data_IF_926096272340
#
_entry.id   IF_926096272340
#
_cell.length_a   1.000
_cell.length_b   1.000
_cell.length_c   1.000
_cell.angle_alpha   90.00
_cell.angle_beta   90.00
_cell.angle_gamma   90.00
#
_symmetry.space_group_name_H-M   'P 1'
#
loop_
_entity.id
_entity.type
_entity.pdbx_description
1 polymer ?
#
# COMPACT_ATOMS: atom_id res chain seq x y z
N UNK A 1 56.79 -16.37 4.55
CA UNK A 1 56.62 -16.97 6.06
C UNK A 1 55.12 -17.11 6.19
N UNK A 2 55.18 -18.38 6.73
CA UNK A 2 54.16 -19.35 7.15
C UNK A 2 52.81 -18.85 8.49
N UNK A 3 52.20 -18.61 7.93
CA UNK A 3 50.40 -18.44 8.53
C UNK A 3 49.05 -19.10 7.83
N UNK A 4 49.33 -20.58 8.97
CA UNK A 4 48.06 -21.15 9.04
C UNK A 4 46.72 -21.13 8.69
N UNK A 5 46.28 -22.28 7.93
CA UNK A 5 45.28 -22.77 7.61
C UNK A 5 44.30 -23.02 8.47
N UNK A 6 43.32 -22.10 8.90
CA UNK A 6 41.93 -22.27 9.65
C UNK A 6 41.08 -22.96 8.99
N UNK A 7 40.78 -24.63 9.40
CA UNK A 7 39.65 -24.77 9.00
C UNK A 7 38.10 -24.31 8.99
N UNK A 8 37.40 -24.03 7.79
CA UNK A 8 36.14 -23.69 7.47
C UNK A 8 34.95 -24.77 7.74
N UNK A 9 34.67 -24.91 9.01
CA UNK A 9 33.46 -25.84 8.71
C UNK A 9 32.19 -25.71 8.16
N UNK A 10 32.19 -26.08 7.00
CA UNK A 10 31.14 -26.41 6.74
C UNK A 10 29.99 -27.03 7.22
N UNK A 11 28.93 -26.16 7.75
CA UNK A 11 27.80 -26.16 8.37
C UNK A 11 26.66 -26.51 7.14
N UNK A 12 26.73 -27.68 6.72
CA UNK A 12 25.46 -28.86 6.38
C UNK A 12 24.35 -28.11 6.01
N UNK A 13 23.72 -27.36 5.01
CA UNK A 13 22.32 -26.76 5.26
C UNK A 13 21.18 -28.31 5.42
N UNK A 14 20.89 -28.90 6.21
CA UNK A 14 19.78 -29.43 6.54
C UNK A 14 18.70 -29.28 6.32
N UNK A 15 17.88 -29.68 5.89
CA UNK A 15 16.77 -29.38 5.17
C UNK A 15 15.25 -28.91 6.31
N UNK A 16 15.47 -27.89 6.42
CA UNK A 16 14.66 -27.58 7.80
C UNK A 16 13.46 -26.53 7.66
N UNK A 17 12.06 -27.48 7.70
CA UNK A 17 10.72 -26.97 7.72
C UNK A 17 10.46 -26.48 9.25
N UNK A 18 11.41 -27.31 10.08
CA UNK A 18 11.32 -26.97 11.63
C UNK A 18 12.06 -25.57 12.28
N UNK A 19 13.01 -25.32 11.67
CA UNK A 19 13.84 -24.09 12.40
C UNK A 19 12.92 -22.47 11.60
N UNK A 20 12.49 -22.16 11.10
CA UNK A 20 11.71 -21.29 10.70
C UNK A 20 10.37 -20.90 11.35
N UNK A 21 9.61 -22.23 12.17
CA UNK A 21 8.89 -22.25 12.93
C UNK A 21 9.33 -21.17 14.14
N UNK A 22 10.66 -21.67 14.97
CA UNK A 22 10.53 -21.19 16.35
C UNK A 22 10.92 -19.44 16.07
N UNK A 23 11.47 -19.03 15.05
CA UNK A 23 11.70 -17.47 14.33
C UNK A 23 10.77 -16.80 14.79
N UNK A 24 9.45 -17.24 13.84
CA UNK A 24 8.06 -16.55 13.51
C UNK A 24 7.63 -16.68 14.92
N UNK A 25 7.64 -17.80 15.54
CA UNK A 25 6.84 -17.91 17.11
C UNK A 25 7.36 -16.56 18.13
N UNK A 26 8.37 -16.71 18.33
CA UNK A 26 9.68 -15.74 18.43
C UNK A 26 9.10 -14.34 18.42
N UNK A 27 9.28 -13.74 17.00
CA UNK A 27 8.64 -12.50 16.71
C UNK A 27 7.21 -12.21 17.39
N UNK A 28 6.33 -13.07 17.65
CA UNK A 28 4.93 -12.68 17.58
C UNK A 28 5.10 -12.98 19.03
N UNK A 29 6.01 -13.55 20.06
CA UNK A 29 5.96 -13.60 21.86
C UNK A 29 6.59 -12.11 21.80
N UNK A 30 7.41 -11.39 21.56
CA UNK A 30 8.08 -10.03 21.54
C UNK A 30 7.16 -9.42 21.43
N UNK A 31 6.44 -9.38 20.09
CA UNK A 31 5.40 -8.22 19.56
C UNK A 31 3.99 -8.19 20.90
N UNK A 32 3.77 -9.51 21.05
CA UNK A 32 2.29 -9.82 22.18
C UNK A 32 2.87 -8.97 23.83
N UNK A 33 4.72 -9.52 23.60
CA UNK A 33 4.79 -8.80 25.21
C UNK A 33 5.19 -7.28 25.15
N UNK A 34 5.36 -6.49 23.72
CA UNK A 34 5.45 -5.40 24.22
C UNK A 34 3.76 -4.61 24.05
N UNK A 35 2.96 -5.49 23.24
CA UNK A 35 1.55 -4.68 23.30
C UNK A 35 0.99 -5.05 24.23
N UNK A 36 1.66 -5.89 25.82
CA UNK A 36 1.45 -5.88 27.08
C UNK A 36 0.49 -7.34 27.25
N UNK A 37 0.32 -8.25 26.23
CA UNK A 37 -0.28 -8.99 26.10
C UNK A 37 -0.58 -10.06 27.39
N UNK A 38 -1.04 -10.80 28.19
CA UNK A 38 -0.99 -11.73 28.84
C UNK A 38 -1.19 -12.96 28.20
N UNK A 39 -0.88 -14.33 29.00
CA UNK A 39 -0.42 -15.19 28.48
C UNK A 39 -2.19 -16.18 28.28
N UNK A 40 -2.12 -16.51 27.04
CA UNK A 40 -3.77 -16.96 26.50
C UNK A 40 -4.38 -15.41 25.97
N UNK A 41 -4.16 -14.59 26.18
CA UNK A 41 -4.55 -13.27 25.27
C UNK A 41 -4.40 -12.98 23.77
N UNK A 42 -4.91 -13.52 22.85
CA UNK A 42 -4.36 -13.10 21.40
C UNK A 42 -4.22 -11.91 21.06
N UNK A 43 -2.62 -11.68 20.67
CA UNK A 43 -3.14 -9.92 19.83
C UNK A 43 -3.60 -10.38 18.25
N UNK A 44 -4.29 -9.65 18.30
CA UNK A 44 -6.13 -8.98 17.46
C UNK A 44 -5.43 -8.23 16.35
N UNK A 45 -5.08 -8.49 15.01
CA UNK A 45 -4.81 -7.48 13.89
C UNK A 45 -5.70 -7.79 12.91
N UNK A 46 -6.25 -6.68 13.12
CA UNK A 46 -7.39 -5.99 10.96
C UNK A 46 -6.60 -5.44 10.32
N UNK A 47 -7.29 -5.35 9.36
CA UNK A 47 -6.48 -4.86 7.94
C UNK A 47 -8.32 -4.71 7.87
N UNK A 48 -8.11 -3.02 7.67
CA UNK A 48 -8.63 -2.26 7.27
C UNK A 48 -8.73 -1.79 5.69
N UNK A 49 -9.79 -2.84 4.64
CA UNK A 49 -9.69 -2.33 3.14
C UNK A 49 -9.76 -3.14 2.65
N UNK A 50 -10.29 -3.88 1.74
CA UNK A 50 -10.15 -5.31 0.76
C UNK A 50 -9.56 -5.21 -0.40
N UNK A 51 -8.67 -4.04 -0.49
CA UNK A 51 -8.18 -3.88 -1.95
C UNK A 51 -6.71 -5.03 -2.09
N UNK A 52 -6.45 -4.69 -3.59
CA UNK A 52 -4.95 -5.30 -3.28
C UNK A 52 -3.99 -5.67 -2.27
N UNK A 53 -3.67 -4.45 -1.44
CA UNK A 53 -2.52 -3.90 -0.36
C UNK A 53 -3.13 -4.82 0.86
N UNK A 54 -4.26 -4.28 1.19
CA UNK A 54 -5.06 -4.54 2.63
C UNK A 54 -4.68 -6.21 2.88
N UNK A 55 -5.38 -6.89 1.49
CA UNK A 55 -6.13 -8.34 1.07
C UNK A 55 -4.50 -8.82 1.32
N UNK A 56 -3.17 -8.67 0.51
CA UNK A 56 -2.27 -9.68 0.87
C UNK A 56 -1.67 -8.97 2.04
N UNK A 57 -1.56 -7.51 2.75
CA UNK A 57 -0.61 -7.31 3.78
C UNK A 57 -1.75 -8.72 5.12
N UNK A 58 -2.58 -8.56 4.98
CA UNK A 58 -3.66 -9.46 5.51
C UNK A 58 -3.05 -11.20 5.69
N UNK A 59 -3.17 -11.48 4.46
CA UNK A 59 -2.58 -13.01 3.65
C UNK A 59 -1.63 -13.16 4.13
N UNK A 60 -0.26 -11.77 4.14
CA UNK A 60 0.89 -12.66 4.53
C UNK A 60 1.16 -12.73 5.57
N UNK A 61 0.37 -12.00 6.60
CA UNK A 61 0.21 -12.50 8.41
C UNK A 61 -0.40 -13.67 8.68
N UNK A 62 -1.36 -13.82 8.03
CA UNK A 62 -1.90 -15.02 7.74
C UNK A 62 -1.69 -16.62 7.66
N UNK A 63 -0.55 -15.89 6.60
CA UNK A 63 0.57 -17.65 6.00
C UNK A 63 1.53 -17.45 7.50
N UNK A 64 2.22 -16.44 7.66
CA UNK A 64 3.03 -16.26 8.68
C UNK A 64 3.18 -17.11 9.95
N UNK A 65 1.64 -16.40 10.60
CA UNK A 65 0.93 -16.69 11.87
C UNK A 65 -0.05 -17.18 12.15
N UNK A 66 -1.04 -18.06 11.20
CA UNK A 66 -2.08 -17.89 11.49
C UNK A 66 -2.32 -19.77 11.41
N UNK A 67 -0.88 -20.17 12.22
CA UNK A 67 -0.86 -21.58 12.57
C UNK A 67 -0.93 -21.60 14.24
N UNK A 68 -0.53 -20.07 14.83
CA UNK A 68 -0.57 -19.82 16.04
C UNK A 68 -2.15 -19.19 16.53
N UNK A 69 -3.21 -20.15 16.24
CA UNK A 69 -4.54 -19.50 16.44
C UNK A 69 -4.79 -19.10 18.11
N UNK A 70 -4.31 -19.77 18.82
CA UNK A 70 -4.42 -19.39 20.19
C UNK A 70 -3.49 -18.03 20.64
N UNK A 71 -2.61 -17.22 20.01
CA UNK A 71 -1.33 -16.41 20.37
C UNK A 71 -1.75 -15.22 19.30
N UNK A 72 -2.89 -15.61 18.03
CA UNK A 72 -2.91 -14.27 16.79
C UNK A 72 -4.03 -14.57 16.48
N UNK A 73 -4.46 -13.61 16.22
CA UNK A 73 -6.13 -13.67 15.48
C UNK A 73 -6.35 -12.43 14.72
N UNK A 74 -6.37 -12.87 13.00
CA UNK A 74 -6.15 -12.25 11.93
C UNK A 74 -7.50 -11.91 11.00
N UNK A 75 -7.90 -10.78 11.11
CA UNK A 75 -9.21 -10.32 10.32
C UNK A 75 -8.81 -9.47 9.41
N UNK A 76 -9.43 -9.47 8.43
CA UNK A 76 -9.58 -8.16 7.07
C UNK A 76 -11.59 -7.54 7.06
N UNK A 77 -11.49 -6.53 7.38
CA UNK A 77 -12.42 -5.50 7.12
C UNK A 77 -13.27 -5.20 5.55
N UNK A 78 -14.11 -5.23 4.96
CA UNK A 78 -14.56 -5.25 3.46
C UNK A 78 -16.09 -4.69 3.79
N UNK A 79 -16.52 -3.57 2.57
CA UNK A 79 -17.51 -2.99 2.89
C UNK A 79 -18.57 -4.21 1.98
N UNK A 80 -19.69 -4.50 2.23
CA UNK A 80 -20.32 -5.76 1.61
C UNK A 80 -21.22 -5.00 0.62
N UNK A 81 -21.47 -6.22 -0.66
CA UNK A 81 -22.26 -5.85 -1.34
C UNK A 81 -21.72 -5.35 -2.62
N UNK A 82 -20.11 -5.33 -2.91
CA UNK A 82 -19.49 -5.30 -3.87
C UNK A 82 -19.81 -6.43 -4.84
N UNK A 83 -20.64 -6.56 -5.97
CA UNK A 83 -20.75 -7.78 -6.99
C UNK A 83 -19.60 -7.71 -7.72
N UNK A 84 -19.61 -9.24 -8.42
CA UNK A 84 -18.46 -9.48 -9.80
C UNK A 84 -19.75 -9.95 -10.82
N UNK A 85 -18.59 -8.88 -11.93
CA UNK A 85 -19.98 -8.90 -13.15
C UNK A 85 -19.55 -10.44 -13.58
N UNK A 86 -20.13 -10.84 -14.72
CA UNK A 86 -19.75 -12.61 -15.28
C UNK A 86 -18.95 -12.75 -15.98
N UNK A 87 -17.87 -11.40 -16.63
CA UNK A 87 -16.64 -11.69 -17.20
C UNK A 87 -15.83 -12.15 -16.13
N UNK A 88 -15.45 -11.58 -14.92
CA UNK A 88 -15.11 -11.90 -13.95
C UNK A 88 -14.76 -12.76 -12.99
N UNK A 89 -16.24 -12.89 -13.06
CA UNK A 89 -16.57 -14.58 -12.48
C UNK A 89 -16.33 -15.63 -13.20
N UNK A 90 -16.20 -15.60 -15.16
CA UNK A 90 -15.92 -16.61 -15.61
C UNK A 90 -15.00 -16.51 -15.38
N UNK A 91 -13.57 -15.55 -15.67
CA UNK A 91 -11.97 -15.93 -15.12
C UNK A 91 -11.59 -15.93 -13.81
N UNK A 92 -11.93 -15.64 -12.83
CA UNK A 92 -12.00 -16.46 -11.63
C UNK A 92 -12.20 -17.87 -11.66
N UNK A 93 -13.49 -18.33 -12.27
CA UNK A 93 -13.72 -20.18 -12.50
C UNK A 93 -12.12 -20.34 -13.55
N UNK A 94 -11.77 -19.73 -14.04
CA UNK A 94 -10.68 -20.16 -14.94
C UNK A 94 -9.12 -19.98 -14.38
N UNK A 95 -9.14 -19.02 -13.34
CA UNK A 95 -8.35 -19.55 -12.12
C UNK A 95 -8.38 -20.39 -11.29
N UNK A 96 -9.35 -20.73 -10.85
CA UNK A 96 -9.51 -21.95 -10.17
C UNK A 96 -9.04 -23.18 -10.61
N UNK A 97 -9.62 -23.94 -11.96
CA UNK A 97 -9.20 -24.48 -12.44
C UNK A 97 -7.95 -24.87 -13.05
N UNK A 98 -7.51 -24.06 -13.42
CA UNK A 98 -5.50 -23.51 -13.69
C UNK A 98 -5.03 -24.07 -12.48
N UNK A 99 -5.35 -23.87 -11.42
CA UNK A 99 -4.21 -24.27 -10.18
C UNK A 99 -5.19 -25.13 -9.19
N UNK A 100 -4.16 -26.63 -8.65
CA UNK A 100 -4.85 -27.79 -8.33
C UNK A 100 -4.88 -27.68 -6.99
N UNK A 101 -4.26 -27.21 -6.04
CA UNK A 101 -3.99 -26.44 -5.04
C UNK A 101 -5.29 -25.70 -4.54
N UNK A 102 -5.60 -24.97 -5.58
CA UNK A 102 -6.82 -24.02 -5.46
C UNK A 102 -7.99 -24.72 -5.77
N UNK A 103 -7.97 -25.77 -6.65
CA UNK A 103 -9.24 -26.65 -7.00
C UNK A 103 -9.46 -27.62 -5.59
N UNK A 104 -8.76 -28.07 -5.18
CA UNK A 104 -8.46 -29.36 -4.29
C UNK A 104 -9.29 -28.48 -3.27
N UNK A 105 -8.63 -27.08 -2.67
CA UNK A 105 -9.18 -26.51 -1.33
C UNK A 105 -10.40 -26.05 -0.91
N UNK A 106 -10.67 -25.67 -2.29
CA UNK A 106 -12.66 -25.28 -2.83
C UNK A 106 -13.89 -26.34 -2.37
N UNK A 107 -13.25 -27.82 -3.39
CA UNK A 107 -14.12 -29.06 -2.71
C UNK A 107 -13.80 -29.36 -1.70
N UNK A 108 -12.77 -29.10 -1.15
CA UNK A 108 -12.81 -30.08 0.42
C UNK A 108 -13.46 -29.18 1.16
N UNK A 109 -13.43 -28.02 1.18
CA UNK A 109 -14.42 -26.89 2.10
C UNK A 109 -16.10 -26.61 1.38
N UNK A 110 -16.55 -27.74 0.52
CA UNK A 110 -17.82 -27.90 -0.51
C UNK A 110 -17.71 -26.13 -0.99
N UNK A 111 -17.09 -25.27 -1.35
CA UNK A 111 -17.02 -24.12 -1.71
C UNK A 111 -16.89 -24.20 -3.67
N UNK A 112 -16.37 -25.09 -4.21
CA UNK A 112 -16.50 -24.70 -5.18
C UNK A 112 -17.92 -24.97 -6.32
N UNK A 113 -18.93 -25.22 -6.23
CA UNK A 113 -20.53 -25.44 -6.89
C UNK A 113 -20.76 -24.00 -7.16
N UNK A 114 -20.61 -23.16 -5.98
CA UNK A 114 -20.97 -21.91 -6.16
C UNK A 114 -20.04 -21.07 -7.39
N UNK A 115 -18.59 -21.22 -7.74
CA UNK A 115 -18.26 -20.84 -8.69
C UNK A 115 -18.66 -20.98 -10.00
N UNK A 116 -19.94 -22.81 -9.74
CA UNK A 116 -19.83 -23.12 -11.21
C UNK A 116 -21.08 -22.65 -11.71
N UNK A 117 -21.96 -22.96 -10.55
CA UNK A 117 -23.11 -21.34 -10.89
C UNK A 117 -23.23 -20.10 -10.86
N UNK A 118 -22.11 -19.30 -10.27
CA UNK A 118 -21.63 -18.01 -10.71
C UNK A 118 -21.16 -17.96 -12.32
N UNK A 119 -20.61 -18.79 -13.31
CA UNK A 119 -20.17 -19.25 -14.30
C UNK A 119 -20.83 -18.96 -15.28
N UNK A 120 -22.23 -20.12 -14.70
CA UNK A 120 -23.44 -20.30 -15.55
C UNK A 120 -24.20 -19.37 -15.70
N UNK A 121 -24.30 -18.27 -14.39
CA UNK A 121 -24.76 -17.17 -14.21
C UNK A 121 -26.43 -17.19 -13.66
N UNK A 122 -25.96 -18.47 -12.88
CA UNK A 122 -27.29 -19.04 -12.09
C UNK A 122 -27.00 -18.03 -10.25
N UNK A 123 -25.93 -17.61 -10.21
CA UNK A 123 -25.54 -16.53 -9.08
C UNK A 123 -24.60 -15.80 -9.30
N UNK A 124 -24.88 -14.84 -8.83
CA UNK A 124 -24.06 -13.54 -8.79
C UNK A 124 -23.00 -13.64 -7.00
N UNK A 125 -21.32 -13.68 -7.80
CA UNK A 125 -20.61 -13.72 -6.51
C UNK A 125 -20.43 -12.41 -5.67
N UNK A 126 -20.77 -12.42 -4.46
CA UNK A 126 -19.79 -11.03 -3.65
C UNK A 126 -18.27 -11.07 -3.61
N UNK A 127 -17.77 -9.95 -3.23
CA UNK A 127 -16.54 -9.80 -3.40
C UNK A 127 -16.09 -9.98 -2.11
N UNK A 128 -16.59 -9.95 -1.01
CA UNK A 128 -16.64 -10.18 0.40
C UNK A 128 -16.63 -11.35 0.29
N UNK A 129 -17.30 -12.21 -0.18
CA UNK A 129 -17.48 -13.81 0.01
C UNK A 129 -16.45 -14.71 -0.85
N UNK A 130 -16.34 -13.98 -1.77
CA UNK A 130 -14.52 -14.58 -2.54
C UNK A 130 -13.38 -14.50 -1.85
N UNK A 131 -13.59 -13.27 -1.25
CA UNK A 131 -12.16 -13.06 -0.23
C UNK A 131 -12.21 -13.98 0.95
N UNK A 132 -13.22 -14.51 1.38
CA UNK A 132 -13.28 -15.85 2.65
C UNK A 132 -12.31 -16.77 1.81
N UNK A 133 -12.81 -17.03 0.53
CA UNK A 133 -11.95 -17.93 -0.22
C UNK A 133 -10.48 -18.33 -1.15
N UNK A 134 -10.18 -16.85 -0.17
CA UNK A 134 -9.05 -16.40 -0.61
C UNK A 134 -8.60 -16.07 -2.40
N UNK A 135 -9.71 -15.20 -2.67
CA UNK A 135 -9.44 -14.47 -3.84
C UNK A 135 -9.95 -12.79 -3.61
N UNK A 136 -8.77 -11.89 -4.08
CA UNK A 136 -9.09 -10.91 -4.02
C UNK A 136 -9.91 -10.21 -5.24
N UNK A 137 -10.81 -9.00 -5.28
CA UNK A 137 -11.31 -8.59 -6.87
C UNK A 137 -10.23 -7.82 -7.42
N UNK A 138 -9.50 -7.24 -6.93
CA UNK A 138 -8.45 -6.81 -7.59
C UNK A 138 -7.10 -7.06 -8.12
N UNK A 139 -7.24 -8.63 -7.76
CA UNK A 139 -6.34 -9.57 -7.98
C UNK A 139 -7.01 -10.69 -8.44
N UNK A 140 -7.22 -11.33 -8.95
CA UNK A 140 -8.44 -12.29 -9.47
C UNK A 140 -7.11 -12.99 -9.68
N UNK A 141 -6.33 -12.58 -10.54
CA UNK A 141 -4.72 -13.98 -11.09
C UNK A 141 -4.20 -14.75 -10.19
N UNK A 142 -4.11 -14.22 -8.49
CA UNK A 142 -3.15 -14.13 -7.24
C UNK A 142 -4.52 -14.68 -6.25
N UNK A 143 -4.25 -16.21 -6.50
CA UNK A 143 -5.48 -16.84 -5.68
C UNK A 143 -4.89 -16.62 -3.62
N UNK A 144 -4.69 -15.99 -3.38
CA UNK A 144 -5.05 -15.79 -1.40
C UNK A 144 -4.87 -17.21 -0.90
N UNK A 145 -4.49 -17.40 0.72
CA UNK A 145 -4.89 -18.11 1.21
C UNK A 145 -6.43 -17.60 1.77
N UNK A 146 -7.16 -18.59 2.51
CA UNK A 146 -8.60 -18.18 2.81
C UNK A 146 -8.48 -16.83 4.05
N UNK A 147 -9.03 -16.10 4.27
CA UNK A 147 -9.41 -14.81 5.04
C UNK A 147 -10.57 -15.05 6.38
N UNK A 148 -10.13 -15.02 7.20
CA UNK A 148 -11.35 -14.41 7.86
C UNK A 148 -12.13 -12.91 7.61
N UNK A 149 -13.01 -12.81 6.96
CA UNK A 149 -13.65 -11.83 6.64
C UNK A 149 -14.79 -11.26 7.49
N UNK A 150 -14.83 -9.71 7.74
CA UNK A 150 -15.74 -9.12 8.64
C UNK A 150 -16.21 -8.29 7.90
N UNK A 151 -17.50 -8.13 7.60
CA UNK A 151 -18.78 -6.71 7.20
C UNK A 151 -18.82 -5.51 7.85
N UNK A 152 -18.77 -5.72 9.47
CA UNK A 152 -19.32 -4.80 9.99
C UNK A 152 -18.22 -4.12 10.35
N UNK A 153 -17.82 -2.85 10.51
CA UNK A 153 -16.57 -1.99 10.86
C UNK A 153 -16.47 -2.16 12.28
N UNK A 154 -17.49 -1.98 13.08
CA UNK A 154 -17.10 -1.89 14.44
C UNK A 154 -16.59 -3.18 14.91
N UNK A 155 -17.36 -4.44 14.61
CA UNK A 155 -16.89 -5.82 14.92
C UNK A 155 -15.35 -6.10 14.26
N UNK A 156 -15.00 -5.23 13.65
CA UNK A 156 -13.28 -5.23 12.91
C UNK A 156 -12.62 -4.62 14.01
N UNK A 157 -13.21 -3.57 13.96
CA UNK A 157 -11.97 -2.75 14.86
C UNK A 157 -11.86 -2.42 16.39
N UNK A 158 -13.26 -3.34 16.99
CA UNK A 158 -13.54 -2.25 18.33
C UNK A 158 -12.13 -3.19 19.69
N UNK A 159 -11.96 -4.31 18.98
CA UNK A 159 -11.05 -5.40 19.96
C UNK A 159 -9.42 -5.10 19.41
N UNK A 160 -9.74 -4.37 17.81
CA UNK A 160 -7.62 -4.56 17.48
C UNK A 160 -7.11 -3.75 18.56
N UNK A 161 -5.50 -4.69 18.16
CA UNK A 161 -4.50 -4.55 19.08
C UNK A 161 -3.74 -3.57 17.58
N UNK A 162 -3.85 -3.84 16.80
CA UNK A 162 -3.16 -3.81 15.47
C UNK A 162 -3.87 -3.42 14.26
N UNK A 163 -4.14 -2.14 13.67
CA UNK A 163 -4.93 -1.85 12.64
C UNK A 163 -4.34 -1.25 11.31
N UNK A 164 -4.10 -1.84 10.31
CA UNK A 164 -3.82 -1.81 9.10
C UNK A 164 -4.67 -1.14 8.48
N UNK A 165 -4.19 0.20 7.80
CA UNK A 165 -5.04 0.66 6.68
C UNK A 165 -4.52 0.47 5.42
N UNK A 166 -5.62 -0.64 4.66
CA UNK A 166 -5.32 -0.65 3.20
C UNK A 166 -6.32 -0.20 2.77
N UNK A 167 -7.21 0.50 3.22
CA UNK A 167 -7.31 2.05 2.31
C UNK A 167 -6.38 2.50 1.48
N UNK A 168 -7.81 3.39 -0.10
CA UNK A 168 -6.93 4.04 -0.45
C UNK A 168 -6.66 5.94 0.23
N UNK A 169 -5.67 6.77 0.17
CA UNK A 169 -5.69 7.74 0.55
C UNK A 169 -7.08 8.38 0.92
N UNK A 170 -8.18 8.81 0.01
CA UNK A 170 -8.87 9.52 -0.40
C UNK A 170 -10.20 8.90 0.42
N UNK A 171 -10.29 7.67 1.24
CA UNK A 171 -11.13 6.75 1.97
C UNK A 171 -10.36 7.27 3.16
N UNK A 172 -9.03 7.31 3.60
CA UNK A 172 -8.22 7.25 4.55
C UNK A 172 -9.58 7.85 5.96
N UNK A 173 -9.62 9.00 5.70
CA UNK A 173 -10.35 10.63 6.34
C UNK A 173 -11.56 9.77 6.93
N UNK A 174 -12.80 9.32 6.07
CA UNK A 174 -14.13 9.34 6.43
C UNK A 174 -14.38 7.98 7.19
N UNK A 175 -13.47 6.92 6.87
CA UNK A 175 -13.42 5.68 7.56
C UNK A 175 -12.56 5.62 8.92
N UNK A 176 -11.47 6.26 9.27
CA UNK A 176 -11.19 6.60 10.60
C UNK A 176 -12.11 7.68 11.16
N UNK A 177 -12.57 8.23 10.51
CA UNK A 177 -13.63 9.31 11.35
C UNK A 177 -15.17 8.51 11.84
N UNK A 178 -15.21 7.16 11.17
CA UNK A 178 -15.96 6.41 11.74
C UNK A 178 -15.66 5.18 12.78
N UNK A 179 -14.05 5.33 12.59
CA UNK A 179 -13.86 3.67 13.55
C UNK A 179 -13.66 4.73 14.84
N UNK A 180 -13.47 6.01 14.59
CA UNK A 180 -12.93 6.74 15.99
C UNK A 180 -14.21 6.77 17.20
N UNK A 181 -15.56 7.06 16.22
CA UNK A 181 -16.74 6.57 17.26
C UNK A 181 -16.61 5.32 18.19
N UNK A 182 -16.12 4.11 17.64
CA UNK A 182 -15.97 2.89 18.21
C UNK A 182 -14.97 2.62 19.18
N UNK A 183 -14.18 3.96 19.17
CA UNK A 183 -12.57 3.56 19.68
C UNK A 183 -13.08 4.90 21.39
N UNK A 184 -13.78 5.73 21.29
CA UNK A 184 -14.22 6.41 22.51
C UNK A 184 -14.34 5.73 23.51
N UNK A 185 -14.73 4.54 23.85
CA UNK A 185 -14.52 3.64 25.08
C UNK A 185 -14.15 2.61 25.08
N UNK A 186 -12.61 2.58 24.30
CA UNK A 186 -11.45 1.54 24.48
C UNK A 186 -10.78 2.27 25.29
N UNK A 187 -10.36 1.44 26.30
CA UNK A 187 -9.27 1.41 27.55
C UNK A 187 -7.94 1.78 26.26
N UNK A 188 -7.63 0.77 25.55
CA UNK A 188 -5.87 0.59 25.35
C UNK A 188 -5.98 1.31 23.48
N UNK A 189 -5.06 2.02 23.38
CA UNK A 189 -4.97 2.71 21.95
C UNK A 189 -4.04 1.95 21.34
N UNK A 190 -5.02 1.61 20.08
CA UNK A 190 -4.57 0.43 18.77
C UNK A 190 -3.29 1.09 18.10
N UNK A 191 -2.08 0.09 17.61
CA UNK A 191 -1.33 0.98 16.52
C UNK A 191 -1.74 0.80 15.14
N UNK A 192 -1.15 1.90 14.82
CA UNK A 192 -1.71 1.95 13.12
C UNK A 192 -0.75 1.65 12.56
N UNK A 193 -0.59 1.04 11.20
CA UNK A 193 -0.39 0.86 10.05
C UNK A 193 -0.37 0.80 9.06
N UNK A 194 0.12 2.01 7.97
CA UNK A 194 -0.85 2.90 7.27
C UNK A 194 0.27 2.26 5.84
N UNK A 195 -0.98 1.64 4.33
CA UNK A 195 -0.18 1.49 3.89
C UNK A 195 -0.88 2.33 2.17
N UNK A 196 -1.47 3.23 2.60
CA UNK A 196 -2.07 4.48 1.95
C UNK A 196 -1.43 5.30 1.84
N UNK A 197 -1.25 5.73 0.33
CA UNK A 197 -0.13 6.51 -0.58
C UNK A 197 -1.25 7.45 -1.39
N UNK A 198 -0.94 8.98 -1.08
CA UNK A 198 -1.34 10.21 -1.80
C UNK A 198 -1.58 11.14 -0.27
N UNK A 199 -1.94 12.39 -0.59
CA UNK A 199 -1.81 13.43 -0.01
C UNK A 199 -3.02 14.09 -0.07
N UNK A 200 -3.47 15.01 0.81
CA UNK A 200 -4.37 16.16 0.88
C UNK A 200 -3.36 17.45 0.64
N UNK A 201 -4.17 18.89 0.31
CA UNK A 201 -3.69 19.54 0.76
C UNK A 201 -4.40 20.80 1.83
N UNK A 202 -3.96 21.10 2.93
CA UNK A 202 -4.62 22.14 3.23
C UNK A 202 -4.02 23.50 3.39
N UNK A 203 -4.54 24.46 2.83
CA UNK A 203 -4.07 25.86 2.50
C UNK A 203 -4.34 27.05 3.37
N UNK A 204 -4.95 26.98 4.85
CA UNK A 204 -5.37 27.67 5.76
C UNK A 204 -5.02 27.04 7.15
N UNK A 205 -5.22 27.58 8.29
CA UNK A 205 -4.28 29.11 8.30
C UNK A 205 -2.86 29.30 7.58
N UNK A 206 -2.40 27.66 7.54
CA UNK A 206 -1.05 27.97 6.72
C UNK A 206 -0.81 26.77 6.13
N UNK A 207 -0.19 27.34 4.67
CA UNK A 207 -0.74 25.74 3.98
C UNK A 207 0.66 24.58 4.09
N UNK A 208 0.07 23.42 4.07
CA UNK A 208 0.89 22.14 4.31
C UNK A 208 -0.09 21.15 4.04
N UNK A 209 1.14 20.11 3.81
CA UNK A 209 0.49 18.27 3.35
C UNK A 209 0.05 17.63 4.09
N UNK A 210 -1.10 16.99 4.46
CA UNK A 210 -1.33 16.16 5.82
C UNK A 210 -1.33 14.75 4.54
N UNK A 211 -0.53 14.22 5.15
CA UNK A 211 -0.17 12.72 4.92
C UNK A 211 -1.26 11.68 5.28
N UNK A 212 -1.29 10.55 5.00
CA UNK A 212 -2.35 9.47 5.54
C UNK A 212 -2.45 9.41 6.77
N UNK A 213 -0.95 9.31 7.34
CA UNK A 213 -1.08 9.11 8.66
C UNK A 213 -1.45 10.45 9.81
N UNK A 214 -1.36 11.51 9.09
CA UNK A 214 -1.77 12.61 9.68
C UNK A 214 -3.44 13.17 9.30
N UNK A 215 -4.00 12.53 8.53
CA UNK A 215 -5.60 12.30 8.45
C UNK A 215 -6.00 11.29 9.18
N UNK A 216 -5.27 9.85 9.53
CA UNK A 216 -5.45 9.02 10.62
C UNK A 216 -5.79 9.62 12.14
N UNK A 217 -4.46 10.47 12.30
CA UNK A 217 -4.25 11.25 13.48
C UNK A 217 -5.28 12.23 13.83
N UNK A 218 -5.83 12.85 13.08
CA UNK A 218 -6.88 13.84 12.88
C UNK A 218 -8.37 13.61 13.13
N UNK A 219 -8.22 12.19 12.29
CA UNK A 219 -9.91 11.75 12.33
C UNK A 219 -10.13 10.36 13.56
N UNK A 220 -8.95 10.21 14.12
CA UNK A 220 -9.07 9.48 15.12
C UNK A 220 -8.67 9.85 17.11
N UNK A 221 -7.59 11.10 16.86
CA UNK A 221 -7.21 11.27 18.52
C UNK A 221 -5.78 10.05 18.57
N UNK A 222 -5.86 9.01 17.51
CA UNK A 222 -5.07 8.44 18.06
C UNK A 222 -3.44 9.39 18.02
N UNK A 223 -2.34 8.87 18.84
CA UNK A 223 -1.07 9.84 18.83
C UNK A 223 -0.10 9.33 17.85
N UNK A 224 0.52 10.38 17.12
CA UNK A 224 1.18 9.71 16.13
C UNK A 224 2.38 8.97 15.92
N UNK A 225 2.60 8.61 17.12
CA UNK A 225 3.79 7.99 18.16
C UNK A 225 2.88 6.41 18.06
N UNK A 226 1.55 6.00 17.48
CA UNK A 226 1.41 5.19 17.87
C UNK A 226 0.79 4.48 15.81
N UNK A 227 1.09 5.94 15.47
CA UNK A 227 0.72 5.57 13.66
C UNK A 227 2.28 5.56 12.61
N UNK A 228 2.18 4.19 12.30
CA UNK A 228 3.22 4.02 11.53
C UNK A 228 3.04 3.90 9.88
N UNK A 229 3.39 4.27 9.04
CA UNK A 229 3.80 4.53 7.53
C UNK A 229 4.41 2.83 7.08
N UNK A 230 4.27 2.21 6.18
CA UNK A 230 4.89 1.34 5.32
C UNK A 230 4.53 1.27 3.61
N UNK A 231 5.64 1.16 2.76
CA UNK A 231 5.52 1.46 1.69
C UNK A 231 7.41 0.90 1.30
N UNK A 232 7.34 1.17 0.11
CA UNK A 232 8.64 0.45 -0.91
C UNK A 232 8.74 -0.35 -2.00
N UNK A 233 9.38 -0.37 -2.72
CA UNK A 233 9.26 -1.25 -4.12
C UNK A 233 8.84 -2.43 -4.00
N UNK A 234 7.36 -2.77 -3.63
CA UNK A 234 6.88 -3.91 -3.30
C UNK A 234 5.58 -4.50 -4.16
N UNK A 235 5.42 -4.43 -5.08
CA UNK A 235 3.76 -4.77 -5.99
C UNK A 235 3.23 -5.84 -5.49
N UNK A 236 1.89 -5.51 -4.74
CA UNK A 236 1.61 -6.62 -3.82
C UNK A 236 1.00 -8.15 -4.43
N UNK A 237 0.83 -8.02 -5.68
CA UNK A 237 0.72 -9.48 -6.09
C UNK A 237 2.17 -10.30 -6.42
N UNK A 238 3.36 -9.47 -6.47
CA UNK A 238 4.84 -9.80 -6.95
C UNK A 238 5.17 -10.38 -4.78
N UNK A 239 4.86 -9.44 -4.34
CA UNK A 239 5.55 -10.07 -2.80
C UNK A 239 4.80 -11.27 -2.32
N UNK A 240 3.14 -11.71 -2.69
CA UNK A 240 2.16 -12.92 -2.56
C UNK A 240 2.72 -14.10 -3.28
N UNK A 241 3.32 -13.59 -4.56
CA UNK A 241 3.98 -14.99 -5.06
C UNK A 241 5.29 -15.27 -4.92
N UNK A 242 5.84 -14.48 -3.80
CA UNK A 242 7.20 -14.63 -3.12
C UNK A 242 8.36 -13.96 -4.14
N UNK A 243 8.09 -13.38 -4.72
CA UNK A 243 9.11 -12.78 -5.44
C UNK A 243 9.68 -12.03 -4.56
N UNK A 244 11.15 -11.26 -4.68
CA UNK A 244 11.78 -10.33 -4.05
C UNK A 244 11.48 -8.90 -3.91
N UNK A 245 11.22 -8.56 -2.46
CA UNK A 245 10.44 -7.03 -2.20
C UNK A 245 11.09 -6.52 -1.17
N UNK A 246 11.30 -5.07 -1.17
CA UNK A 246 12.03 -4.22 0.27
C UNK A 246 10.69 -3.46 0.81
N UNK A 247 10.41 -3.08 2.00
CA UNK A 247 9.07 -2.14 2.50
C UNK A 247 10.64 -1.11 3.44
N UNK A 248 9.85 -0.08 3.48
CA UNK A 248 10.39 0.74 5.24
C UNK A 248 9.25 1.23 5.63
N UNK A 249 9.44 0.92 7.13
CA UNK A 249 8.56 0.78 8.16
C UNK A 249 8.57 2.50 8.89
N UNK A 250 7.96 3.69 8.39
CA UNK A 250 8.27 4.80 8.97
C UNK A 250 7.34 5.06 10.37
N UNK A 251 8.09 5.80 11.03
CA UNK A 251 7.54 6.35 12.44
C UNK A 251 7.92 5.96 13.74
N UNK A 252 7.42 6.41 15.71
CA UNK A 252 8.38 6.17 16.43
C UNK A 252 9.37 4.73 16.85
N UNK A 253 10.32 4.79 17.45
CA UNK A 253 11.38 4.16 17.55
C UNK A 253 10.50 2.61 18.24
N UNK A 254 9.49 3.07 19.06
CA UNK A 254 8.95 2.40 20.05
C UNK A 254 8.27 1.24 18.74
N UNK A 255 7.40 1.65 18.16
CA UNK A 255 6.78 0.33 16.80
C UNK A 255 7.66 -0.30 15.96
N UNK A 256 8.14 0.91 15.30
CA UNK A 256 8.74 0.93 13.81
C UNK A 256 10.12 -0.18 14.03
N UNK A 257 10.51 -0.30 15.00
CA UNK A 257 11.74 -1.58 15.26
C UNK A 257 11.49 -2.70 15.36
N UNK A 258 10.45 -3.21 16.80
CA UNK A 258 9.74 -4.51 16.37
C UNK A 258 9.00 -4.70 15.39
N UNK A 259 8.05 -4.29 14.74
CA UNK A 259 7.28 -4.17 13.70
C UNK A 259 8.30 -4.68 12.78
N UNK A 260 9.29 -3.65 12.08
CA UNK A 260 10.09 -4.16 11.13
C UNK A 260 10.36 -5.46 11.46
N UNK A 261 11.08 -6.05 12.43
CA UNK A 261 11.75 -7.55 12.66
C UNK A 261 10.20 -8.45 12.65
N UNK A 262 9.30 -8.24 13.19
CA UNK A 262 7.96 -8.57 12.62
C UNK A 262 7.52 -9.08 11.63
N UNK A 263 7.45 -8.07 11.22
CA UNK A 263 7.06 -8.38 9.70
C UNK A 263 7.98 -8.69 8.05
N UNK A 264 9.44 -8.56 8.57
CA UNK A 264 10.46 -9.34 8.34
C UNK A 264 10.09 -10.71 7.70
N UNK A 265 10.24 -11.12 6.26
CA UNK A 265 10.19 -12.45 5.62
C UNK A 265 11.22 -12.84 4.68
N UNK A 266 11.62 -14.26 4.60
CA UNK A 266 12.68 -14.49 3.58
C UNK A 266 12.65 -13.31 2.25
N UNK A 267 11.73 -13.67 1.85
CA UNK A 267 11.28 -12.70 0.22
C UNK A 267 10.93 -11.07 0.48
N UNK A 268 10.52 -10.88 1.72
CA UNK A 268 9.90 -9.27 1.64
C UNK A 268 10.47 -9.04 3.16
N UNK A 269 11.78 -8.03 2.90
CA UNK A 269 12.76 -7.54 3.48
C UNK A 269 11.95 -6.46 4.29
N UNK A 270 11.70 -6.00 5.55
CA UNK A 270 11.19 -5.03 6.09
C UNK A 270 12.18 -4.14 6.98
N UNK A 271 12.91 -2.86 6.57
CA UNK A 271 14.00 -1.85 6.78
C UNK A 271 13.00 -0.69 7.68
N UNK A 272 13.45 -0.44 8.68
CA UNK A 272 12.94 0.88 9.76
C UNK A 272 13.36 2.19 8.86
N UNK A 273 13.03 2.99 9.04
CA UNK A 273 13.28 4.63 8.92
C UNK A 273 12.19 5.65 9.82
N UNK A 274 13.16 6.50 10.01
CA UNK A 274 12.62 7.56 11.09
C UNK A 274 12.06 8.92 9.92
N UNK A 275 12.45 8.86 9.03
CA UNK A 275 11.76 10.10 8.34
C UNK A 275 10.57 9.35 7.50
N UNK A 276 9.58 9.45 8.33
CA UNK A 276 8.04 9.58 7.78
C UNK A 276 7.55 10.45 6.94
N UNK A 277 7.82 11.89 6.55
CA UNK A 277 6.95 12.42 6.21
C UNK A 277 7.73 12.28 4.54
N UNK A 278 9.12 12.00 4.27
CA UNK A 278 9.44 11.96 2.98
C UNK A 278 8.81 10.75 2.47
N UNK A 279 8.58 9.70 2.74
CA UNK A 279 8.16 8.16 2.35
C UNK A 279 6.76 8.96 2.14
N UNK A 280 5.83 9.45 2.99
CA UNK A 280 4.91 9.52 2.95
C UNK A 280 4.42 10.16 1.45
N UNK A 281 5.38 11.59 1.20
CA UNK A 281 4.92 12.52 0.18
C UNK A 281 5.82 11.70 -1.23
N UNK A 282 6.88 11.31 -1.15
CA UNK A 282 7.48 10.17 -2.20
C UNK A 282 6.17 9.33 -2.44
N UNK A 283 5.62 8.81 -1.57
CA UNK A 283 4.30 7.59 -2.12
C UNK A 283 3.26 8.48 -2.59
N UNK A 284 2.64 9.38 -2.36
CA UNK A 284 1.99 10.11 -3.19
C UNK A 284 2.67 10.80 -4.79
N UNK A 285 3.89 11.36 -4.44
CA UNK A 285 4.60 12.03 -5.85
C UNK A 285 4.67 11.07 -6.64
N UNK A 286 4.70 9.86 -6.26
CA UNK A 286 5.27 8.45 -7.72
C UNK A 286 3.83 8.64 -8.60
N UNK A 287 2.94 8.14 -7.97
CA UNK A 287 1.72 8.24 -8.41
C UNK A 287 0.98 9.42 -9.35
N UNK A 288 1.50 10.68 -9.00
CA UNK A 288 1.43 11.78 -9.91
C UNK A 288 2.29 11.36 -11.30
N UNK A 289 3.86 11.31 -11.31
CA UNK A 289 4.47 11.33 -12.20
C UNK A 289 4.54 9.76 -13.21
N UNK A 290 3.60 8.81 -12.40
CA UNK A 290 3.40 7.53 -13.12
C UNK A 290 2.36 7.98 -14.06
N UNK A 291 1.44 9.18 -14.22
CA UNK A 291 0.74 9.56 -15.06
C UNK A 291 1.26 9.94 -16.35
N UNK A 292 2.36 10.90 -15.98
CA UNK A 292 3.22 11.38 -16.87
C UNK A 292 4.06 10.04 -17.95
N UNK A 293 4.45 9.38 -16.87
CA UNK A 293 5.35 7.97 -17.53
C UNK A 293 4.47 7.67 -18.14
N UNK A 294 3.41 7.00 -18.14
CA UNK A 294 2.38 6.44 -19.22
C UNK A 294 2.06 7.09 -20.33
N UNK A 295 1.59 8.81 -19.99
CA UNK A 295 1.37 9.25 -21.42
C UNK A 295 2.86 9.31 -21.94
N UNK A 296 3.67 10.03 -22.04
CA UNK A 296 5.50 9.82 -22.35
C UNK A 296 5.63 7.93 -23.06
N UNK A 297 4.87 7.08 -22.46
CA UNK A 297 5.36 5.58 -23.02
C UNK A 297 4.15 5.09 -24.39
N UNK A 298 3.17 5.72 -24.00
CA UNK A 298 2.13 5.93 -25.29
C UNK A 298 2.38 6.96 -26.62
N UNK A 299 2.98 7.86 -26.27
CA UNK A 299 3.27 8.80 -27.39
C UNK A 299 4.61 8.71 -27.70
N UNK A 300 5.74 7.97 -27.46
CA UNK A 300 6.61 8.05 -28.09
C UNK A 300 6.86 6.13 -28.15
N UNK A 301 6.25 5.70 -28.19
CA UNK A 301 5.81 4.23 -28.89
C UNK A 301 6.90 3.58 -28.13
N UNK A 302 6.83 3.58 -26.79
CA UNK A 302 7.37 3.06 -25.43
C UNK A 302 9.01 2.79 -25.47
N UNK A 303 9.63 4.29 -26.24
CA UNK A 303 10.76 4.87 -26.26
C UNK A 303 11.60 5.05 -25.10
N UNK A 304 12.53 3.90 -24.80
CA UNK A 304 13.46 3.97 -23.65
C UNK A 304 14.43 5.21 -23.62
N UNK A 305 14.21 5.88 -24.31
CA UNK A 305 15.26 7.40 -24.10
C UNK A 305 14.04 8.18 -24.24
N UNK A 306 13.37 8.16 -24.33
CA UNK A 306 12.15 9.59 -24.01
C UNK A 306 11.80 9.28 -22.33
N UNK A 307 11.58 7.75 -22.18
CA UNK A 307 11.09 7.40 -20.72
C UNK A 307 12.34 7.60 -20.07
N UNK A 308 13.65 7.36 -20.38
CA UNK A 308 14.63 7.91 -19.42
C UNK A 308 14.65 9.01 -18.73
N UNK A 309 14.93 10.01 -19.74
CA UNK A 309 14.60 11.66 -19.99
C UNK A 309 13.56 11.95 -19.18
N UNK A 310 12.14 11.51 -19.11
CA UNK A 310 11.02 11.57 -18.15
C UNK A 310 11.25 11.28 -16.89
N UNK A 311 12.38 10.44 -16.66
CA UNK A 311 12.60 9.71 -15.29
C UNK A 311 13.23 10.72 -14.55
N UNK A 312 14.33 11.12 -15.35
CA UNK A 312 15.26 11.84 -14.99
C UNK A 312 14.83 13.41 -14.50
N UNK A 313 13.79 14.27 -15.22
CA UNK A 313 13.26 15.48 -15.06
C UNK A 313 12.15 15.01 -13.81
N UNK A 314 11.47 13.93 -13.67
CA UNK A 314 10.55 13.79 -12.71
C UNK A 314 11.15 13.43 -11.22
N UNK A 315 11.98 12.75 -10.93
CA UNK A 315 13.13 12.35 -10.09
C UNK A 315 13.57 14.01 -9.24
N UNK A 316 14.02 14.96 -10.49
CA UNK A 316 14.47 16.19 -9.91
C UNK A 316 13.18 17.07 -9.48
N UNK A 317 12.12 17.07 -10.08
CA UNK A 317 10.65 17.75 -9.26
C UNK A 317 10.86 16.91 -7.61
N UNK A 318 10.28 15.16 -7.72
CA UNK A 318 10.64 15.51 -6.69
C UNK A 318 11.19 15.22 -5.54
N UNK A 319 12.40 15.78 -6.09
CA UNK A 319 13.67 16.16 -4.81
C UNK A 319 13.21 17.43 -4.12
N UNK A 320 13.27 18.59 -5.22
CA UNK A 320 12.62 19.94 -4.72
C UNK A 320 11.22 19.83 -4.21
N UNK A 321 10.32 19.23 -4.67
CA UNK A 321 9.29 19.12 -3.45
C UNK A 321 9.36 18.42 -2.68
N UNK A 322 9.91 17.64 -2.32
CA UNK A 322 10.32 16.54 -1.10
C UNK A 322 11.25 17.41 -0.34
N UNK A 323 12.25 18.46 -0.60
CA UNK A 323 13.31 19.79 -0.19
C UNK A 323 12.46 20.72 0.94
N UNK A 324 11.28 20.84 -0.04
CA UNK A 324 10.32 21.82 0.32
C UNK A 324 9.07 21.28 1.58
N UNK A 325 8.81 20.53 1.26
CA UNK A 325 7.99 20.06 2.06
C UNK A 325 8.33 18.76 3.53
N UNK A 326 9.68 18.61 4.10
CA UNK A 326 10.41 17.86 4.81
C UNK A 326 11.49 18.26 5.58
N UNK A 327 11.55 18.40 6.65
CA UNK A 327 13.00 19.02 7.39
C UNK A 327 14.16 17.82 7.19
N UNK A 328 15.42 18.09 6.83
CA UNK A 328 16.35 17.43 6.37
C UNK A 328 15.94 15.79 6.12
N UNK A 329 15.42 15.66 4.63
CA UNK A 329 15.26 14.96 4.06
C UNK A 329 15.65 13.62 3.42
N UNK A 330 15.50 12.52 3.73
CA UNK A 330 16.37 11.41 3.12
C UNK A 330 16.12 11.68 1.62
N UNK A 331 17.44 11.37 0.77
CA UNK A 331 18.15 11.72 -0.30
C UNK A 331 17.18 10.58 -1.18
N UNK A 332 16.56 10.69 -2.16
CA UNK A 332 16.47 10.14 -2.96
C UNK A 332 17.07 8.97 -4.17
N UNK A 333 17.26 7.99 -3.49
CA UNK A 333 18.19 7.07 -2.94
C UNK A 333 17.86 5.56 -2.72
N UNK A 334 18.65 4.48 -3.48
CA UNK A 334 18.19 2.83 -2.80
C UNK A 334 16.67 2.64 -2.83
N UNK A 335 15.66 2.10 -1.99
CA UNK A 335 14.58 1.89 -1.95
C UNK A 335 14.00 2.86 -2.43
N UNK A 336 13.77 4.29 -1.91
CA UNK A 336 12.86 5.70 -2.76
C UNK A 336 12.61 5.79 -4.60
N UNK A 337 14.34 5.81 -4.65
CA UNK A 337 14.36 5.73 -5.96
C UNK A 337 13.79 4.32 -6.48
N UNK A 338 14.18 3.11 -6.18
CA UNK A 338 13.30 2.16 -6.81
C UNK A 338 11.82 2.16 -6.58
N UNK A 339 11.11 2.22 -5.87
CA UNK A 339 9.88 2.65 -5.51
C UNK A 339 9.02 3.51 -6.57
N UNK A 340 9.62 4.41 -7.05
CA UNK A 340 9.56 5.32 -8.08
C UNK A 340 9.83 4.49 -9.42
N UNK A 341 10.72 3.86 -9.48
CA UNK A 341 10.95 3.46 -11.16
C UNK A 341 9.92 2.55 -10.93
N UNK A 342 9.45 1.39 -9.94
CA UNK A 342 8.78 0.23 -10.60
C UNK A 342 7.36 1.04 -10.57
N UNK A 343 6.92 1.81 -9.87
CA UNK A 343 5.67 2.19 -10.19
C UNK A 343 5.61 3.24 -11.41
N UNK A 344 6.23 3.99 -12.10
CA UNK A 344 6.48 4.37 -13.29
C UNK A 344 6.42 3.42 -14.62
N UNK A 345 6.86 2.29 -14.14
CA UNK A 345 6.79 1.18 -15.25
C UNK A 345 5.48 0.54 -15.08
N UNK A 346 5.12 -0.01 -14.34
CA UNK A 346 3.66 -0.59 -13.51
C UNK A 346 2.81 -0.31 -12.72
N UNK A 347 1.54 0.06 -13.25
CA UNK A 347 0.47 0.35 -12.11
C UNK A 347 -1.03 1.07 -12.87
N UNK A 348 -1.65 1.29 -12.25
CA UNK A 348 -2.76 1.93 -12.14
C UNK A 348 -2.90 3.38 -13.02
N UNK A 349 -2.27 4.50 -12.48
CA UNK A 349 -1.82 5.81 -12.68
C UNK A 349 -0.86 5.79 -14.28
N UNK A 350 -0.01 4.82 -14.37
CA UNK A 350 0.94 4.74 -15.54
C UNK A 350 -0.11 4.29 -16.68
N UNK A 351 -1.45 2.94 -16.58
CA UNK A 351 -2.54 2.63 -17.65
C UNK A 351 -3.13 3.58 -17.77
N UNK A 352 -3.55 4.47 -16.46
CA UNK A 352 -3.98 5.70 -16.86
C UNK A 352 -3.89 6.83 -18.01
N UNK A 353 -2.78 7.09 -17.47
CA UNK A 353 -1.90 7.83 -18.61
C UNK A 353 -1.42 7.81 -20.05
N UNK A 354 -0.83 6.22 -19.91
CA UNK A 354 -1.22 5.76 -21.09
C UNK A 354 -2.39 5.67 -22.07
N UNK A 355 -4.00 5.39 -21.55
CA UNK A 355 -5.10 5.98 -21.98
C UNK A 355 -5.55 7.14 -22.35
N UNK A 356 -5.07 7.57 -21.95
CA UNK A 356 -5.17 9.01 -21.77
C UNK A 356 -4.04 9.70 -23.06
N UNK A 357 -3.30 9.59 -23.21
CA UNK A 357 -2.92 9.44 -24.45
C UNK A 357 -2.99 9.13 -25.61
N UNK A 358 -4.12 7.41 -25.58
CA UNK A 358 -4.12 6.72 -26.64
C UNK A 358 -5.63 7.72 -27.08
N UNK A 359 -6.28 8.65 -26.69
CA UNK A 359 -7.81 8.98 -26.70
C UNK A 359 -8.81 7.95 -26.40
N UNK A 360 -8.21 6.82 -25.49
CA UNK A 360 -9.68 5.75 -25.05
C UNK A 360 -9.96 6.24 -23.87
N UNK A 361 -9.39 6.53 -23.27
CA UNK A 361 -10.12 7.69 -21.84
C UNK A 361 -10.04 9.09 -21.97
N UNK A 362 -10.92 10.22 -21.66
CA UNK A 362 -11.13 11.07 -21.24
C UNK A 362 -11.09 11.66 -19.59
N UNK A 363 -10.34 12.78 -19.30
CA UNK A 363 -10.45 13.16 -17.91
C UNK A 363 -11.87 13.27 -18.01
N UNK A 364 -12.85 13.66 -18.64
CA UNK A 364 -14.03 13.84 -18.02
C UNK A 364 -15.16 12.65 -17.48
N UNK A 365 -14.06 11.61 -17.95
CA UNK A 365 -14.89 10.06 -17.55
C UNK A 365 -14.45 10.05 -15.69
N UNK A 366 -14.17 11.18 -15.22
CA UNK A 366 -13.37 10.92 -13.93
C UNK A 366 -12.20 9.94 -13.76
N UNK A 367 -11.90 10.09 -12.19
CA UNK A 367 -10.64 9.27 -12.11
C UNK A 367 -11.54 8.17 -11.12
N UNK A 368 -12.45 7.79 -10.70
CA UNK A 368 -13.00 6.43 -10.90
C UNK A 368 -13.32 5.65 -11.99
N UNK A 369 -12.57 5.04 -12.35
CA UNK A 369 -12.44 3.83 -13.34
C UNK A 369 -13.34 2.60 -13.16
N UNK A 370 -14.23 1.95 -13.71
CA UNK A 370 -14.84 0.50 -13.50
C UNK A 370 -13.94 -0.59 -13.96
N UNK A 371 -13.95 -1.26 -12.53
CA UNK A 371 -12.75 -2.51 -12.73
C UNK A 371 -11.57 -2.38 -12.72
N UNK A 372 -10.79 -0.92 -12.37
CA UNK A 372 -9.45 -0.78 -12.06
C UNK A 372 -9.40 0.18 -10.62
N UNK A 373 -10.37 0.99 -10.27
CA UNK A 373 -10.58 1.51 -9.13
C UNK A 373 -10.22 2.99 -9.14
N UNK A 374 -9.95 3.76 -8.17
CA UNK A 374 -9.68 4.88 -8.03
C UNK A 374 -8.08 5.42 -8.58
N UNK A 375 -8.06 6.46 -9.40
CA UNK A 375 -6.42 7.04 -10.02
C UNK A 375 -6.19 7.92 -9.42
N UNK A 376 -5.86 7.56 -7.84
CA UNK A 376 -5.14 8.35 -6.72
C UNK A 376 -3.71 9.58 -6.96
N UNK A 377 -3.58 9.13 -8.33
CA UNK A 377 -1.95 10.48 -8.87
C UNK A 377 -3.10 11.36 -9.49
N UNK A 378 -4.35 11.16 -9.45
CA UNK A 378 -5.16 12.73 -9.99
C UNK A 378 -5.33 13.90 -9.29
N UNK A 379 -5.95 13.10 -7.69
CA UNK A 379 -6.30 13.75 -6.31
C UNK A 379 -4.61 14.24 -5.94
N UNK A 380 -3.69 13.73 -6.31
CA UNK A 380 -2.46 13.93 -5.95
C UNK A 380 -1.85 15.25 -6.60
N UNK A 381 -2.02 14.92 -7.77
CA UNK A 381 -1.68 16.02 -9.28
C UNK A 381 -2.64 17.59 -8.68
N UNK A 382 -3.92 17.50 -7.96
CA UNK A 382 -4.53 18.92 -7.28
C UNK A 382 -4.37 19.10 -6.27
N UNK A 383 -3.73 18.32 -5.44
CA UNK A 383 -2.95 18.69 -4.06
C UNK A 383 -1.81 19.30 -3.97
N UNK A 384 -0.60 18.46 -4.96
CA UNK A 384 0.41 19.29 -4.89
C UNK A 384 0.63 20.32 -5.82
N UNK A 385 -0.35 20.53 -7.02
CA UNK A 385 -0.15 21.85 -7.30
C UNK A 385 -0.94 23.19 -6.39
N UNK A 386 -2.13 22.99 -6.20
CA UNK A 386 -2.83 23.66 -5.06
C UNK A 386 -1.73 24.67 -4.17
N UNK A 387 -1.31 23.12 -3.52
CA UNK A 387 -0.19 23.52 -2.44
C UNK A 387 1.14 24.53 -2.92
N UNK A 388 1.56 24.04 -3.79
CA UNK A 388 2.95 24.77 -4.24
C UNK A 388 2.65 26.17 -4.86
N UNK A 389 1.38 26.06 -5.45
CA UNK A 389 0.92 27.46 -6.11
C UNK A 389 0.38 27.93 -4.97
N UNK A 390 0.56 28.34 -3.57
CA UNK A 390 0.09 29.26 -2.62
C UNK A 390 0.64 30.43 -2.40
N UNK A 391 0.06 31.83 -2.56
CA UNK A 391 1.01 32.79 -2.71
C UNK A 391 1.80 32.82 -1.69
N UNK A 392 1.37 32.25 -0.18
CA UNK A 392 2.69 32.33 0.39
C UNK A 392 3.78 31.78 0.53
N UNK A 393 3.95 30.54 0.06
CA UNK A 393 4.98 30.04 -0.66
C UNK A 393 5.96 30.01 -1.76
N UNK A 394 7.00 30.87 -1.62
CA UNK A 394 8.19 31.31 -2.55
C UNK A 394 9.55 30.84 -2.13
N UNK A 395 9.94 30.49 -3.17
CA UNK A 395 11.44 29.82 -3.52
C UNK A 395 12.20 31.15 -4.69
N UNK A 396 13.34 30.95 -4.53
CA UNK A 396 14.20 32.12 -5.17
C UNK A 396 13.97 30.98 -6.28
N UNK A 397 14.21 31.65 -7.69
CA UNK A 397 14.51 31.35 -8.95
C UNK A 397 15.96 31.01 -9.14
N UNK A 398 15.94 30.31 -9.68
CA UNK A 398 17.67 29.71 -9.76
C UNK A 398 18.75 30.99 -10.60
N UNK A 399 17.94 30.84 -11.69
CA UNK A 399 18.54 32.42 -12.99
C UNK A 399 18.00 33.89 -13.00
N UNK A 400 16.76 33.91 -12.42
CA UNK A 400 16.48 35.20 -12.36
C UNK A 400 16.80 35.68 -10.95
N UNK A 401 16.94 35.00 -9.49
CA UNK A 401 17.01 35.65 -8.24
C UNK A 401 16.22 35.96 -8.12
N UNK A 402 14.88 36.00 -8.24
CA UNK A 402 13.69 36.79 -8.05
C UNK A 402 12.53 35.39 -7.44
N UNK A 403 12.01 35.86 -6.25
CA UNK A 403 10.80 35.16 -5.63
C UNK A 403 9.97 34.42 -6.58
N UNK A 404 9.03 33.10 -6.48
CA UNK A 404 8.28 33.08 -7.44
C UNK A 404 7.72 31.83 -6.66
N UNK A 405 6.42 31.06 -6.82
CA UNK A 405 6.01 30.44 -6.52
C UNK A 405 6.72 28.50 -6.45
N UNK A 406 6.28 27.91 -5.88
CA UNK A 406 7.31 26.53 -6.05
C UNK A 406 6.96 25.92 -7.07
N UNK A 407 5.76 26.30 -7.95
CA UNK A 407 5.18 24.70 -8.67
C UNK A 407 5.01 25.64 -10.22
N UNK A 408 6.01 26.45 -10.11
CA UNK A 408 6.72 27.40 -11.51
C UNK A 408 8.38 26.62 -12.08
N UNK A 409 8.78 25.71 -10.70
CA UNK A 409 10.11 25.11 -10.75
C UNK A 409 9.56 23.62 -11.30
N UNK A 410 8.04 23.02 -11.47
CA UNK A 410 7.42 22.19 -11.70
C UNK A 410 6.89 21.83 -12.70
N UNK A 411 7.47 22.26 -13.83
CA UNK A 411 7.02 21.92 -15.30
C UNK A 411 5.98 20.69 -15.50
N UNK A 412 6.74 19.83 -15.33
CA UNK A 412 6.05 18.45 -15.26
C UNK A 412 4.64 18.31 -14.30
N UNK A 413 4.71 18.79 -13.07
CA UNK A 413 3.40 18.94 -12.28
C UNK A 413 2.60 19.89 -12.76
N UNK A 414 2.84 20.80 -13.03
CA UNK A 414 2.24 22.27 -13.88
C UNK A 414 1.39 21.12 -15.28
N UNK A 415 2.18 20.92 -15.70
CA UNK A 415 1.90 20.52 -17.12
C UNK A 415 0.24 19.32 -16.64
N UNK A 416 0.66 18.25 -16.52
CA UNK A 416 -0.02 17.21 -15.77
C UNK A 416 -1.34 17.81 -15.04
N UNK A 417 -1.31 19.08 -14.46
CA UNK A 417 -2.35 19.84 -13.44
C UNK A 417 -3.26 20.26 -14.96
N UNK A 418 -2.63 20.86 -15.78
CA UNK A 418 -3.63 21.44 -16.86
C UNK A 418 -3.99 20.38 -17.65
N UNK A 419 -3.67 19.00 -17.98
CA UNK A 419 -4.02 18.18 -18.96
C UNK A 419 -5.30 17.69 -17.81
N UNK A 420 -5.28 17.44 -16.55
CA UNK A 420 -6.29 16.64 -15.82
C UNK A 420 -7.45 17.34 -14.88
N UNK A 421 -7.10 18.73 -14.88
CA UNK A 421 -7.95 19.46 -13.84
C UNK A 421 -7.94 20.99 -14.60
N UNK A 422 -7.44 21.46 -15.19
CA UNK A 422 -7.18 22.71 -15.52
C UNK A 422 -8.46 23.86 -16.61
N UNK A 423 -8.55 22.46 -17.21
CA UNK A 423 -9.62 22.33 -18.48
C UNK A 423 -9.48 24.03 -18.98
#
# INVERSE_FOLDING_TARGET
MVGSIMEVVCNEYSNGSVQACNGSEEKLDDLRSLVGKADGDPLRIVSVGAGAWGSVFAALLQDTFGQFRDKVQIRIWRRPGKTLDRATAKHLFEVINSREDVLRRLIRRCAYLKYVEARLGDRTLLADEILKDGFCLNMIDTPLCPLKVVTNLQEAVWDADIVVNGLPSTETREIFEEISKYWKERITVPVIISLAKGIEAALEPVPHIITPTKMINQATGVPMENILYLGGPNIASEIYNKEYANARICGADKWRKPLAKFLRQPHFIVWDNSDLVTHEVMGGLKNVYAIGAGMVAALTNESATSKSVYFAHCTSEMIFITHLLAEGPEKLAGPLLADTYVTLLKGRNAWYGQMLAKGELSPDMGDSISGKGMIQGVSAVEAFFELLSHSSLNVLHPEEHKPVAPVELCPILKTLYKILISR
#
